data_IF_788486684269
#
_entry.id   IF_788486684269
#
_cell.length_a   1.000
_cell.length_b   1.000
_cell.length_c   1.000
_cell.angle_alpha   90.00
_cell.angle_beta   90.00
_cell.angle_gamma   90.00
#
_symmetry.space_group_name_H-M   'P 1'
#
loop_
_entity.id
_entity.type
_entity.pdbx_description
1 polymer ?
#
# COMPACT_ATOMS: atom_id res chain seq x y z
N UNK A 1 38.70 -29.26 -22.71
CA UNK A 1 37.63 -29.38 -21.95
C UNK A 1 36.51 -29.67 -22.11
N UNK A 2 36.34 -30.30 -23.40
CA UNK A 2 34.64 -31.20 -23.73
C UNK A 2 34.48 -32.54 -23.20
N UNK A 3 36.44 -33.49 -23.07
CA UNK A 3 36.54 -34.54 -22.43
C UNK A 3 35.56 -34.58 -20.83
N UNK A 4 35.81 -33.11 -20.14
CA UNK A 4 35.96 -33.23 -18.36
C UNK A 4 34.54 -33.72 -18.52
N UNK A 5 33.34 -32.65 -19.07
CA UNK A 5 32.01 -32.86 -18.79
C UNK A 5 31.44 -34.04 -18.95
N UNK A 6 31.84 -34.73 -20.23
CA UNK A 6 31.12 -36.34 -20.32
C UNK A 6 31.65 -37.14 -19.12
N UNK A 7 32.46 -37.03 -18.52
CA UNK A 7 33.09 -38.16 -17.72
C UNK A 7 32.33 -37.54 -16.38
N UNK A 8 32.08 -36.46 -15.89
CA UNK A 8 31.17 -36.40 -14.60
C UNK A 8 29.61 -36.20 -15.24
N UNK A 9 29.44 -36.71 -16.46
CA UNK A 9 27.58 -37.02 -16.54
C UNK A 9 27.69 -38.39 -16.34
N UNK A 10 28.67 -38.98 -17.12
CA UNK A 10 28.95 -40.85 -16.53
C UNK A 10 28.60 -41.20 -14.81
N UNK A 11 29.52 -39.99 -14.16
CA UNK A 11 29.88 -40.69 -12.76
C UNK A 11 28.48 -40.22 -11.77
N UNK A 12 27.42 -39.03 -12.35
CA UNK A 12 26.63 -38.88 -11.79
C UNK A 12 25.06 -39.56 -11.96
N UNK A 13 25.14 -40.30 -13.34
CA UNK A 13 24.49 -41.66 -13.25
C UNK A 13 24.42 -42.78 -12.35
N UNK A 14 26.08 -43.08 -12.94
CA UNK A 14 26.06 -44.26 -11.75
C UNK A 14 26.46 -43.91 -9.81
N UNK A 15 26.08 -42.36 -9.48
CA UNK A 15 25.95 -42.02 -8.25
C UNK A 15 24.71 -41.90 -7.89
N UNK A 16 23.74 -41.82 -8.41
CA UNK A 16 22.17 -42.09 -8.47
C UNK A 16 22.03 -43.67 -8.51
N UNK A 17 22.68 -44.44 -8.83
CA UNK A 17 22.45 -45.55 -8.86
C UNK A 17 22.89 -46.53 -7.22
N UNK A 18 23.71 -46.06 -6.91
CA UNK A 18 24.19 -45.96 -5.65
C UNK A 18 24.29 -45.51 -4.36
N UNK A 19 22.86 -44.65 -4.21
CA UNK A 19 23.03 -43.73 -2.94
C UNK A 19 22.20 -44.87 -1.99
N UNK A 20 21.74 -46.21 -1.89
CA UNK A 20 21.46 -47.05 -1.76
C UNK A 20 22.70 -47.71 -0.43
N UNK A 21 24.28 -47.90 -0.68
CA UNK A 21 25.18 -48.08 -0.48
C UNK A 21 26.30 -47.05 0.40
N UNK A 22 26.22 -47.28 1.38
CA UNK A 22 27.08 -46.02 1.83
C UNK A 22 28.84 -46.44 1.10
N UNK A 23 29.41 -45.40 0.52
CA UNK A 23 30.56 -45.31 -0.70
C UNK A 23 31.38 -45.17 0.16
N UNK A 24 31.66 -45.35 1.61
CA UNK A 24 32.66 -45.03 2.36
C UNK A 24 32.95 -47.06 2.62
N UNK A 25 32.27 -48.14 2.53
CA UNK A 25 32.72 -49.62 2.61
C UNK A 25 33.29 -49.89 1.45
N UNK A 26 33.30 -49.07 -0.18
CA UNK A 26 33.32 -49.19 -1.46
C UNK A 26 34.40 -48.85 -1.24
N UNK A 27 34.56 -47.49 -1.07
CA UNK A 27 36.41 -46.81 -1.42
C UNK A 27 37.28 -48.07 -0.70
N UNK A 28 36.85 -48.05 1.00
CA UNK A 28 37.55 -48.93 1.81
C UNK A 28 38.15 -50.25 1.22
N UNK A 29 37.45 -50.77 0.12
CA UNK A 29 38.07 -52.40 -0.24
C UNK A 29 38.74 -52.38 -1.76
N UNK A 30 38.96 -51.38 -2.24
CA UNK A 30 39.52 -51.08 -3.84
C UNK A 30 40.39 -50.11 -4.20
N UNK A 31 41.51 -49.54 -3.05
CA UNK A 31 42.47 -48.82 -3.47
C UNK A 31 42.93 -48.60 -2.62
N UNK A 32 44.18 -48.41 -2.21
CA UNK A 32 45.52 -48.43 -1.77
C UNK A 32 45.59 -47.25 -0.50
N UNK A 33 46.21 -47.45 0.50
CA UNK A 33 46.12 -46.22 1.56
C UNK A 33 46.44 -45.13 1.03
N UNK A 34 48.03 -45.03 -0.04
CA UNK A 34 47.88 -43.54 -0.47
C UNK A 34 46.81 -42.99 -1.14
N UNK A 35 46.55 -43.78 -2.32
CA UNK A 35 45.21 -43.27 -2.77
C UNK A 35 43.72 -42.73 -2.42
N UNK A 36 43.72 -43.98 -1.27
CA UNK A 36 42.77 -42.83 -0.48
C UNK A 36 43.14 -41.58 0.24
N UNK A 37 43.74 -41.37 0.58
CA UNK A 37 44.25 -40.27 1.38
C UNK A 37 44.04 -39.05 0.57
N UNK A 38 44.74 -39.00 -0.96
CA UNK A 38 44.21 -38.10 -1.78
C UNK A 38 43.12 -37.78 -2.22
N UNK A 39 42.30 -38.86 -2.51
CA UNK A 39 40.86 -38.67 -3.22
C UNK A 39 39.70 -38.63 -1.78
N UNK A 40 40.00 -38.25 -0.65
CA UNK A 40 39.30 -38.13 0.56
C UNK A 40 39.38 -36.59 0.69
N UNK A 41 40.66 -35.77 0.13
CA UNK A 41 40.33 -33.89 0.16
C UNK A 41 39.96 -33.62 -0.69
N UNK A 42 39.78 -34.16 -1.88
CA UNK A 42 39.37 -33.76 -3.06
C UNK A 42 37.62 -33.94 -2.90
N UNK A 43 37.46 -35.13 -2.23
CA UNK A 43 35.92 -35.23 -2.19
C UNK A 43 35.13 -34.30 -0.94
N UNK A 44 35.87 -34.22 -0.01
CA UNK A 44 35.73 -33.14 1.34
C UNK A 44 35.35 -31.81 0.30
N UNK A 45 36.64 -31.51 -0.46
CA UNK A 45 36.27 -29.92 -0.91
C UNK A 45 34.94 -29.81 -1.80
N UNK A 46 34.85 -30.87 -3.17
CA UNK A 46 33.31 -31.13 -3.78
C UNK A 46 32.22 -31.09 -2.66
N UNK A 47 32.20 -31.66 -1.68
CA UNK A 47 31.19 -32.12 -0.86
C UNK A 47 30.77 -30.51 -0.13
N UNK A 48 32.12 -29.92 0.30
CA UNK A 48 31.66 -28.74 0.54
C UNK A 48 31.28 -27.57 -0.39
N UNK A 49 31.85 -27.43 -1.22
CA UNK A 49 31.34 -26.88 -2.42
C UNK A 49 30.10 -27.18 -3.02
N UNK A 50 29.18 -28.39 -3.13
CA UNK A 50 28.59 -29.04 -3.81
C UNK A 50 27.33 -28.22 -2.56
N UNK A 51 27.72 -28.94 -1.30
CA UNK A 51 26.84 -28.22 -0.24
C UNK A 51 26.55 -26.68 -0.48
N UNK A 52 27.55 -26.16 -0.19
CA UNK A 52 27.75 -24.52 0.39
C UNK A 52 26.68 -23.77 -1.69
N UNK A 53 26.86 -25.03 -2.62
CA UNK A 53 26.14 -24.15 -3.92
C UNK A 53 24.78 -24.90 -3.84
N UNK A 54 24.14 -25.68 -3.09
CA UNK A 54 23.17 -26.39 -3.10
C UNK A 54 22.39 -25.55 -1.80
N UNK A 55 22.90 -25.25 -0.90
CA UNK A 55 22.34 -24.41 0.05
C UNK A 55 22.00 -23.20 -0.54
N UNK A 56 23.48 -22.27 -1.35
CA UNK A 56 23.38 -21.41 -2.03
C UNK A 56 21.81 -21.18 -2.74
N UNK A 57 21.91 -22.38 -3.70
CA UNK A 57 20.90 -22.72 -4.60
C UNK A 57 19.76 -22.82 -3.87
N UNK A 58 19.31 -23.49 -2.56
CA UNK A 58 18.03 -23.04 -1.95
C UNK A 58 17.95 -22.12 -1.40
N UNK A 59 18.65 -21.52 -1.02
CA UNK A 59 18.46 -19.90 -0.57
C UNK A 59 18.11 -18.87 -1.30
N UNK A 60 18.90 -18.83 -2.90
CA UNK A 60 18.76 -18.52 -4.06
C UNK A 60 17.04 -18.31 -4.88
N UNK A 61 16.61 -19.71 -4.54
CA UNK A 61 15.36 -20.29 -5.04
C UNK A 61 14.44 -20.59 -4.68
N UNK A 62 14.64 -19.70 -3.26
CA UNK A 62 12.97 -19.22 -2.87
C UNK A 62 13.00 -17.58 -3.95
N UNK A 63 12.08 -18.15 -4.96
CA UNK A 63 12.09 -16.88 -5.64
C UNK A 63 11.12 -16.04 -4.24
N UNK A 64 11.73 -14.67 -4.16
CA UNK A 64 11.21 -13.58 -3.81
C UNK A 64 9.61 -13.81 -3.67
N UNK A 65 9.09 -13.89 -2.83
CA UNK A 65 7.11 -13.84 -3.18
C UNK A 65 7.26 -12.27 -3.21
N UNK A 66 6.58 -11.78 -4.28
CA UNK A 66 5.79 -10.26 -4.60
C UNK A 66 5.31 -10.37 -3.46
N UNK A 67 5.65 -8.62 -3.26
CA UNK A 67 4.44 -8.31 -2.19
C UNK A 67 3.25 -7.27 -2.93
N UNK A 68 2.23 -7.57 -2.34
CA UNK A 68 0.81 -6.88 -2.58
C UNK A 68 0.19 -6.34 -1.49
N UNK A 69 -0.32 -5.19 -1.71
CA UNK A 69 -0.94 -4.29 -0.37
C UNK A 69 -2.07 -4.15 -1.21
N UNK A 70 -2.85 -4.80 0.10
CA UNK A 70 -4.38 -4.82 0.33
C UNK A 70 -4.84 -3.66 1.20
N UNK A 71 -5.83 -3.37 1.35
CA UNK A 71 -6.81 -3.27 2.19
C UNK A 71 -7.99 -3.18 2.32
N UNK A 72 -8.81 -3.29 3.45
CA UNK A 72 -10.11 -3.39 4.00
C UNK A 72 -11.16 -2.18 3.67
N UNK A 73 -11.58 -1.86 3.45
CA UNK A 73 -12.69 -0.97 3.31
C UNK A 73 -14.08 -1.70 3.38
N UNK A 74 -15.48 -0.23 3.57
CA UNK A 74 -16.82 -0.76 3.61
C UNK A 74 -16.86 0.07 5.14
N UNK A 75 -18.46 -0.14 5.32
CA UNK A 75 -19.57 0.79 6.25
C UNK A 75 -18.73 0.48 7.99
N UNK A 76 -18.76 1.25 8.62
CA UNK A 76 -18.71 0.55 10.36
C UNK A 76 -19.44 -0.41 10.42
N UNK A 77 -18.93 -1.33 11.42
CA UNK A 77 -19.15 -2.68 11.99
C UNK A 77 -19.84 -3.51 11.36
N UNK A 78 -18.89 -3.82 9.87
CA UNK A 78 -19.69 -4.78 8.93
C UNK A 78 -18.29 -5.59 8.84
N UNK A 79 -17.46 -5.38 10.11
CA UNK A 79 -16.27 -6.21 10.48
C UNK A 79 -14.85 -6.49 9.78
N UNK A 80 -14.92 -5.72 9.28
CA UNK A 80 -13.50 -5.29 8.19
C UNK A 80 -11.84 -5.48 9.63
N UNK A 81 -11.69 -5.44 10.81
CA UNK A 81 -11.04 -5.83 11.55
C UNK A 81 -10.87 -7.24 11.89
N UNK A 82 -11.97 -7.60 11.92
CA UNK A 82 -12.47 -8.97 12.27
C UNK A 82 -11.97 -9.70 11.06
N UNK A 83 -12.53 -9.59 9.91
CA UNK A 83 -11.95 -10.65 9.03
C UNK A 83 -10.73 -10.16 8.44
N UNK A 84 -9.72 -9.07 8.98
CA UNK A 84 -8.05 -8.75 8.92
C UNK A 84 -7.88 -9.97 10.39
N UNK A 85 -8.13 -10.01 11.49
CA UNK A 85 -7.87 -10.87 12.66
C UNK A 85 -8.12 -12.58 12.19
N UNK A 86 -9.11 -12.33 11.09
CA UNK A 86 -9.35 -13.97 11.02
C UNK A 86 -8.65 -14.38 9.62
N UNK A 87 -7.84 -13.30 8.80
CA UNK A 87 -6.69 -13.46 7.73
C UNK A 87 -5.65 -14.09 8.45
N UNK A 88 -4.92 -13.25 9.69
CA UNK A 88 -4.17 -13.61 10.37
C UNK A 88 -4.07 -15.11 10.88
N UNK A 89 -4.96 -15.61 11.32
CA UNK A 89 -5.09 -16.51 12.46
C UNK A 89 -5.60 -17.92 11.28
N UNK A 90 -6.41 -17.94 10.21
CA UNK A 90 -6.23 -18.96 9.22
C UNK A 90 -4.64 -19.46 8.92
N UNK A 91 -4.23 -18.12 8.03
CA UNK A 91 -2.70 -18.31 7.68
C UNK A 91 -2.00 -18.64 8.70
N UNK A 92 -1.49 -18.08 9.71
CA UNK A 92 -1.17 -18.99 11.35
C UNK A 92 -0.87 -20.08 11.29
N UNK A 93 -1.76 -21.13 10.33
CA UNK A 93 -2.00 -22.68 11.00
C UNK A 93 -0.73 -22.90 9.52
N UNK A 94 -1.00 -22.50 8.23
CA UNK A 94 -0.29 -23.04 7.52
C UNK A 94 0.89 -22.13 6.48
N UNK A 95 1.03 -21.14 7.20
CA UNK A 95 2.38 -20.53 6.87
C UNK A 95 3.33 -19.81 7.59
N UNK A 96 4.53 -18.76 7.90
CA UNK A 96 4.49 -18.53 9.23
C UNK A 96 4.21 -17.06 9.60
N UNK A 97 3.09 -16.59 8.74
CA UNK A 97 2.23 -15.56 9.59
C UNK A 97 2.33 -16.02 11.17
N UNK A 98 2.25 -14.65 11.55
CA UNK A 98 2.24 -14.53 13.06
C UNK A 98 0.62 -14.16 13.10
N UNK A 99 -0.17 -14.57 13.75
CA UNK A 99 -1.20 -14.49 14.57
C UNK A 99 -1.84 -12.82 14.86
N UNK A 100 -2.50 -12.12 14.67
CA UNK A 100 -3.05 -10.70 14.80
C UNK A 100 -3.99 -10.85 15.49
N UNK A 101 -4.41 -10.52 16.67
CA UNK A 101 -6.01 -9.75 17.47
C UNK A 101 -6.40 -8.97 17.60
N UNK A 102 -7.62 -9.21 17.52
CA UNK A 102 -7.93 -7.79 17.58
C UNK A 102 -7.83 -6.49 18.06
N UNK A 103 -7.45 -7.02 19.53
CA UNK A 103 -6.79 -5.50 20.36
C UNK A 103 -5.49 -5.26 19.93
N UNK A 104 -4.69 -6.11 19.01
CA UNK A 104 -2.79 -5.82 18.62
C UNK A 104 -3.38 -4.76 17.16
N UNK A 105 -4.56 -5.12 16.58
CA UNK A 105 -5.45 -4.31 15.45
C UNK A 105 -5.47 -2.82 15.64
N UNK A 106 -6.64 -2.55 16.90
CA UNK A 106 -7.12 -1.55 17.05
C UNK A 106 -6.39 -1.35 18.73
N UNK A 107 -5.40 -0.55 18.56
CA UNK A 107 -4.51 -0.21 20.12
C UNK A 107 -4.73 0.54 20.76
N UNK A 108 -5.32 1.90 19.99
CA UNK A 108 -5.44 3.08 20.46
C UNK A 108 -6.95 2.84 21.27
N UNK A 109 -6.61 3.37 22.82
CA UNK A 109 -7.53 3.05 24.18
C UNK A 109 -9.01 3.45 23.48
N UNK A 110 -9.10 4.88 22.93
CA UNK A 110 -9.84 5.18 22.30
C UNK A 110 -10.82 4.67 21.10
N UNK A 111 -10.13 3.57 20.27
CA UNK A 111 -10.82 2.55 19.40
C UNK A 111 -10.95 1.62 20.30
N UNK A 112 -10.36 1.08 21.52
CA UNK A 112 -11.12 -0.34 21.84
C UNK A 112 -12.35 0.19 23.19
N UNK A 113 -12.53 1.24 23.74
CA UNK A 113 -13.76 1.90 24.13
C UNK A 113 -14.70 1.97 23.34
N UNK A 114 -14.35 2.66 22.10
CA UNK A 114 -15.46 3.29 21.10
C UNK A 114 -15.88 1.94 20.28
N UNK A 115 -15.08 0.89 20.62
CA UNK A 115 -15.34 -0.58 19.37
C UNK A 115 -15.01 0.13 17.62
N UNK A 116 -14.47 0.93 17.51
CA UNK A 116 -14.41 1.66 16.31
C UNK A 116 -12.93 1.69 15.75
N UNK A 117 -12.31 1.45 14.36
CA UNK A 117 -11.04 1.71 13.99
C UNK A 117 -10.81 3.60 13.86
N UNK A 118 -10.03 3.90 14.74
CA UNK A 118 -9.48 5.44 14.15
C UNK A 118 -8.76 5.52 12.92
N UNK A 119 -7.64 4.52 13.35
CA UNK A 119 -6.02 4.78 13.03
C UNK A 119 -6.14 3.93 11.57
N UNK A 120 -5.20 3.88 11.04
CA UNK A 120 -4.33 2.89 10.06
C UNK A 120 -3.88 2.14 10.71
N UNK A 121 -4.43 0.98 10.44
CA UNK A 121 -3.37 -0.28 11.21
C UNK A 121 -2.81 -1.13 10.05
N UNK A 122 -1.56 -1.90 10.04
CA UNK A 122 -0.89 -2.25 9.14
C UNK A 122 -0.44 -3.56 9.68
N UNK A 123 -1.20 -4.47 8.93
CA UNK A 123 -0.94 -6.36 9.48
C UNK A 123 -0.11 -6.72 8.17
N UNK A 124 1.04 -7.92 8.19
CA UNK A 124 2.07 -8.57 7.26
C UNK A 124 1.18 -9.92 7.33
N UNK A 125 1.02 -10.71 6.66
CA UNK A 125 1.01 -11.91 6.25
C UNK A 125 1.29 -12.74 5.07
N UNK A 126 1.56 -13.58 4.47
CA UNK A 126 1.67 -14.79 3.11
C UNK A 126 1.36 -16.15 3.16
N UNK A 127 0.91 -15.87 1.87
CA UNK A 127 0.63 -17.25 1.22
C UNK A 127 1.70 -17.80 1.24
N UNK A 128 1.67 -18.77 0.24
CA UNK A 128 2.38 -20.13 -0.31
C UNK A 128 2.93 -18.87 -1.35
N UNK A 129 1.83 -18.20 -1.92
CA UNK A 129 2.12 -17.48 -3.35
C UNK A 129 2.94 -16.20 -3.27
N UNK A 130 2.20 -15.53 -2.62
CA UNK A 130 2.72 -14.02 -1.99
C UNK A 130 3.14 -13.57 -0.69
N UNK A 131 3.30 -12.37 -0.58
CA UNK A 131 3.32 -11.86 0.61
C UNK A 131 2.34 -10.48 0.69
N UNK A 132 1.80 -10.25 1.84
CA UNK A 132 0.37 -9.46 1.83
C UNK A 132 0.79 -8.08 2.64
N UNK A 133 1.04 -6.96 2.23
CA UNK A 133 0.61 -5.61 3.34
C UNK A 133 -0.49 -5.08 3.44
N UNK A 134 -1.01 -6.03 4.28
CA UNK A 134 -2.98 -5.66 4.53
C UNK A 134 -2.70 -4.38 5.38
N UNK A 135 -3.84 -3.47 5.43
CA UNK A 135 -3.83 -1.89 5.51
C UNK A 135 -5.22 -2.04 6.01
N UNK A 136 -5.83 -1.85 7.02
CA UNK A 136 -7.24 -1.94 7.97
C UNK A 136 -7.44 -0.19 8.32
N UNK A 137 -8.35 -0.20 7.46
CA UNK A 137 -9.13 1.48 7.22
C UNK A 137 -10.17 1.35 8.15
N UNK A 138 -10.14 2.51 8.57
CA UNK A 138 -11.48 3.32 9.47
C UNK A 138 -12.59 3.05 8.79
N UNK A 139 -13.62 2.79 9.18
CA UNK A 139 -15.36 2.55 8.52
C UNK A 139 -15.99 4.15 8.90
N UNK A 140 -15.89 5.15 9.75
CA UNK A 140 -16.48 6.29 9.87
C UNK A 140 -15.98 7.33 9.03
N UNK A 141 -16.71 7.88 9.07
CA UNK A 141 -17.13 9.33 8.19
C UNK A 141 -16.06 10.12 8.95
N UNK A 142 -15.90 10.63 10.14
CA UNK A 142 -15.22 11.61 10.37
C UNK A 142 -13.83 11.52 10.44
N UNK A 143 -13.45 9.80 9.97
CA UNK A 143 -12.04 9.11 9.83
C UNK A 143 -11.68 9.25 8.39
N UNK A 144 -12.38 9.78 7.31
CA UNK A 144 -12.40 9.68 6.28
C UNK A 144 -10.84 9.90 5.45
N UNK A 145 -10.20 10.70 5.75
CA UNK A 145 -8.85 11.33 5.95
C UNK A 145 -7.48 10.30 5.58
N UNK A 146 -7.80 9.43 7.11
CA UNK A 146 -7.43 8.18 7.19
C UNK A 146 -7.34 6.83 6.08
N UNK A 147 -8.99 7.13 6.34
CA UNK A 147 -9.41 5.49 4.78
C UNK A 147 -8.46 6.23 3.46
N UNK A 148 -8.30 7.46 3.11
CA UNK A 148 -7.86 7.93 1.85
C UNK A 148 -6.73 7.48 1.87
N UNK A 149 -5.75 8.33 3.26
CA UNK A 149 -3.81 8.10 3.32
C UNK A 149 -4.10 6.36 3.01
N UNK A 150 -5.06 5.61 3.56
CA UNK A 150 -4.67 3.80 3.98
C UNK A 150 -4.91 3.44 2.26
N UNK A 151 -5.64 3.98 1.34
CA UNK A 151 -6.31 3.43 0.34
C UNK A 151 -4.90 3.98 -1.09
N UNK A 152 -4.78 5.10 -0.44
CA UNK A 152 -3.36 5.66 -1.84
C UNK A 152 -2.46 4.45 -1.63
N UNK A 153 -2.17 3.75 -0.56
CA UNK A 153 -1.10 2.54 -0.46
C UNK A 153 -1.74 1.17 -0.76
N UNK A 154 -2.90 1.08 -1.66
CA UNK A 154 -3.30 -0.28 -1.42
C UNK A 154 -3.16 -0.56 -3.58
N UNK A 155 -3.19 -1.73 -3.45
CA UNK A 155 -3.42 -2.26 -5.30
C UNK A 155 -4.48 -2.79 -4.92
N UNK A 156 -5.06 -3.46 -4.35
CA UNK A 156 -6.59 -3.47 -4.26
C UNK A 156 -7.15 -3.56 -3.04
N UNK A 157 -8.39 -3.83 -2.96
CA UNK A 157 -9.40 -3.55 -1.57
C UNK A 157 -9.76 -4.84 -1.70
N UNK A 158 -10.48 -5.06 -0.23
CA UNK A 158 -11.59 -6.16 0.24
C UNK A 158 -12.82 -5.42 0.61
N UNK A 159 -13.93 -5.13 -0.20
CA UNK A 159 -15.27 -4.38 0.19
C UNK A 159 -15.60 -5.22 1.11
N UNK A 160 -15.91 -5.35 2.35
CA UNK A 160 -16.45 -5.96 3.14
C UNK A 160 -18.33 -5.17 3.60
N UNK A 161 -19.37 -5.89 3.33
CA UNK A 161 -20.47 -5.84 3.12
C UNK A 161 -21.37 -6.73 4.53
N UNK A 162 -22.13 -6.19 5.20
CA UNK A 162 -22.78 -7.03 6.07
C UNK A 162 -23.47 -7.86 5.42
N UNK A 163 -24.24 -8.79 5.25
CA UNK A 163 -24.94 -9.62 4.55
C UNK A 163 -26.27 -9.08 5.02
N UNK A 164 -26.74 -8.48 6.36
CA UNK A 164 -27.95 -8.04 6.67
C UNK A 164 -28.41 -6.71 6.66
N UNK A 165 -27.34 -6.08 6.27
CA UNK A 165 -27.82 -4.57 6.30
C UNK A 165 -27.49 -4.24 4.45
N UNK A 166 -26.60 -4.94 4.46
CA UNK A 166 -26.05 -4.55 2.44
C UNK A 166 -25.07 -3.48 1.92
N UNK A 167 -25.63 -2.51 1.57
CA UNK A 167 -24.61 -1.68 0.88
C UNK A 167 -25.40 -0.28 2.00
N UNK A 168 -24.82 0.31 2.36
CA UNK A 168 -24.83 1.65 3.55
C UNK A 168 -24.00 2.60 2.31
N UNK A 169 -24.55 3.78 3.04
CA UNK A 169 -23.75 5.14 2.88
C UNK A 169 -22.33 5.00 2.84
N UNK A 170 -21.58 4.89 3.53
CA UNK A 170 -20.19 4.69 3.84
C UNK A 170 -19.70 4.03 3.15
N UNK A 171 -20.52 2.34 2.92
CA UNK A 171 -19.99 1.89 2.01
C UNK A 171 -19.56 2.37 0.18
N UNK A 172 -20.43 3.24 -0.04
CA UNK A 172 -20.82 4.06 -1.22
C UNK A 172 -19.52 4.93 -1.43
N UNK A 173 -19.36 5.66 -0.49
CA UNK A 173 -18.57 6.47 -0.54
C UNK A 173 -17.08 6.18 -0.37
N UNK A 174 -16.50 4.60 0.28
CA UNK A 174 -15.71 4.02 0.08
C UNK A 174 -15.43 3.23 -0.83
N UNK A 175 -15.62 3.03 -1.44
CA UNK A 175 -15.86 2.09 -3.17
C UNK A 175 -15.39 3.85 -4.36
N UNK A 176 -16.30 4.97 -4.22
CA UNK A 176 -15.93 5.98 -5.01
C UNK A 176 -14.65 6.48 -4.42
N UNK A 177 -13.96 6.57 -2.77
CA UNK A 177 -12.72 6.72 -2.80
C UNK A 177 -11.65 6.47 -3.03
N UNK A 178 -11.95 4.77 -3.24
CA UNK A 178 -11.33 3.78 -3.44
C UNK A 178 -10.64 3.75 -4.99
N UNK A 179 -12.05 4.41 -5.94
CA UNK A 179 -11.49 4.55 -7.23
C UNK A 179 -10.92 5.72 -7.57
N UNK A 180 -11.41 7.09 -7.07
CA UNK A 180 -10.68 7.92 -7.20
C UNK A 180 -9.37 8.20 -6.24
N UNK A 181 -8.94 7.30 -5.43
CA UNK A 181 -7.53 7.14 -5.41
C UNK A 181 -6.34 6.34 -6.03
N UNK A 182 -7.19 5.48 -7.17
CA UNK A 182 -6.92 4.83 -7.90
C UNK A 182 -6.31 3.50 -7.53
N UNK A 183 -7.41 2.92 -6.56
CA UNK A 183 -7.21 1.41 -6.58
C UNK A 183 -8.12 1.04 -8.00
N UNK A 184 -7.57 -0.07 -8.65
CA UNK A 184 -7.81 -1.07 -9.85
C UNK A 184 -9.03 -1.62 -10.00
N UNK A 185 -9.22 -2.77 -8.59
CA UNK A 185 -9.42 -4.00 -8.16
C UNK A 185 -10.11 -4.33 -6.59
N UNK A 186 -11.16 -4.46 -6.95
CA UNK A 186 -12.05 -4.72 -5.55
C UNK A 186 -12.35 -6.79 -5.62
N UNK A 187 -12.34 -6.67 -4.11
CA UNK A 187 -12.45 -8.38 -3.71
C UNK A 187 -13.97 -8.25 -2.94
N UNK A 188 -14.57 -8.41 -2.87
CA UNK A 188 -15.93 -8.38 -2.42
C UNK A 188 -16.02 -9.36 -0.97
N UNK A 189 -16.75 -9.12 -0.01
CA UNK A 189 -16.83 -10.53 0.93
C UNK A 189 -17.73 -9.71 1.96
N UNK A 190 -19.15 -10.42 1.24
CA UNK A 190 -20.34 -10.65 2.52
C UNK A 190 -19.78 -11.20 3.61
N UNK A 191 -19.96 -10.63 4.77
CA UNK A 191 -19.35 -11.03 5.87
C UNK A 191 -21.10 -11.19 6.97
N UNK A 192 -20.81 -11.46 7.93
CA UNK A 192 -21.84 -12.33 9.11
C UNK A 192 -23.20 -13.13 7.93
N UNK A 193 -22.90 -13.96 7.15
CA UNK A 193 -23.76 -14.63 6.15
C UNK A 193 -24.64 -16.15 7.23
N UNK A 194 -23.69 -15.80 8.29
CA UNK A 194 -24.44 -17.00 9.48
C UNK A 194 -25.91 -16.45 9.47
N UNK A 195 -26.72 -15.05 9.46
CA UNK A 195 -27.59 -14.40 9.94
C UNK A 195 -28.55 -14.14 9.37
N UNK A 196 -28.19 -14.76 8.05
CA UNK A 196 -29.48 -14.29 6.79
C UNK A 196 -29.63 -15.55 5.97
N UNK A 197 -30.66 -15.63 5.09
CA UNK A 197 -31.07 -16.85 4.64
C UNK A 197 -30.21 -16.78 3.04
N UNK A 198 -30.90 -17.59 1.62
CA UNK A 198 -29.99 -17.29 0.85
C UNK A 198 -30.38 -16.22 0.01
N UNK A 199 -31.56 -16.18 0.03
CA UNK A 199 -32.67 -15.26 -0.90
C UNK A 199 -32.01 -14.13 -0.59
N UNK A 200 -31.79 -13.43 0.87
CA UNK A 200 -31.11 -12.35 1.14
C UNK A 200 -29.66 -11.94 0.90
N UNK A 201 -28.98 -13.39 0.57
CA UNK A 201 -27.23 -13.16 0.12
C UNK A 201 -27.22 -13.39 -1.24
N UNK A 202 -28.50 -13.44 -2.24
CA UNK A 202 -28.62 -13.29 -3.84
C UNK A 202 -28.84 -11.90 -3.72
N UNK A 203 -29.61 -11.08 -3.31
CA UNK A 203 -30.12 -9.59 -3.14
C UNK A 203 -29.03 -8.70 -3.11
N UNK A 204 -27.99 -9.06 -1.56
CA UNK A 204 -26.50 -8.51 -1.29
C UNK A 204 -26.46 -8.72 -2.29
N UNK A 205 -26.00 -9.35 -3.11
CA UNK A 205 -24.72 -9.90 -4.26
C UNK A 205 -25.18 -8.86 -5.00
N UNK A 206 -26.42 -8.81 -5.80
CA UNK A 206 -26.79 -8.25 -6.83
C UNK A 206 -26.71 -6.35 -6.53
N UNK A 207 -26.93 -6.28 -5.10
CA UNK A 207 -27.04 -4.94 -5.01
C UNK A 207 -25.46 -3.88 -4.92
N UNK A 208 -24.26 -5.47 -4.31
CA UNK A 208 -23.02 -4.93 -4.24
C UNK A 208 -22.63 -4.79 -5.67
N UNK A 209 -23.15 -5.72 -6.68
CA UNK A 209 -22.72 -5.59 -8.30
C UNK A 209 -23.22 -4.42 -8.58
N UNK A 210 -24.22 -3.86 -8.72
CA UNK A 210 -24.45 -2.52 -9.00
C UNK A 210 -23.96 -1.37 -8.71
N UNK A 211 -23.54 -1.36 -7.17
CA UNK A 211 -22.77 -0.35 -6.48
C UNK A 211 -21.75 -0.56 -7.38
N UNK A 212 -20.79 -1.51 -7.86
CA UNK A 212 -19.50 -1.70 -7.96
C UNK A 212 -19.48 -1.17 -9.65
N UNK A 213 -20.38 -1.82 -10.45
CA UNK A 213 -20.54 -0.90 -11.55
C UNK A 213 -21.10 0.66 -11.81
N UNK A 214 -21.88 1.07 -11.01
CA UNK A 214 -22.26 2.47 -10.92
C UNK A 214 -20.66 3.59 -10.62
N UNK A 215 -19.79 3.29 -9.71
CA UNK A 215 -18.44 3.49 -9.46
C UNK A 215 -17.54 3.21 -10.84
N UNK A 216 -17.63 2.64 -11.53
CA UNK A 216 -17.29 2.01 -12.39
C UNK A 216 -15.95 0.95 -12.46
N UNK A 217 -16.41 0.20 -11.94
CA UNK A 217 -15.67 -1.22 -11.37
C UNK A 217 -15.96 -2.10 -12.44
N UNK A 218 -15.43 -2.83 -12.59
CA UNK A 218 -16.20 -4.15 -13.40
C UNK A 218 -16.96 -5.47 -12.72
N UNK A 219 -17.57 -5.19 -12.24
CA UNK A 219 -18.59 -6.09 -11.05
C UNK A 219 -18.15 -8.31 -11.90
N UNK A 220 -17.97 -7.69 -13.05
CA UNK A 220 -17.81 -9.40 -14.00
C UNK A 220 -16.23 -10.05 -12.95
N UNK A 221 -15.47 -8.97 -12.65
CA UNK A 221 -14.51 -9.10 -12.84
C UNK A 221 -13.80 -8.67 -10.83
N UNK A 222 -14.93 -8.52 -10.42
CA UNK A 222 -14.70 -8.81 -8.86
C UNK A 222 -15.48 -9.64 -8.08
N UNK A 223 -14.67 -10.62 -8.06
CA UNK A 223 -14.86 -11.56 -6.81
C UNK A 223 -15.38 -11.19 -5.72
N UNK A 224 -17.09 -12.46 -5.92
CA UNK A 224 -17.99 -12.00 -4.35
C UNK A 224 -17.73 -13.53 -3.95
N UNK A 225 -16.96 -13.54 -1.99
CA UNK A 225 -17.09 -14.40 -1.20
C UNK A 225 -18.14 -14.24 -0.17
N UNK A 226 -18.64 -14.75 0.20
CA UNK A 226 -19.43 -15.00 1.06
C UNK A 226 -18.88 -15.85 2.49
N UNK A 227 -19.32 -15.53 3.88
CA UNK A 227 -18.89 -15.88 5.02
C UNK A 227 -18.70 -15.28 6.23
N UNK A 228 -18.22 -15.26 7.02
CA UNK A 228 -18.47 -14.93 8.45
C UNK A 228 -16.85 -15.06 8.38
N UNK A 229 -16.87 -13.46 9.33
CA UNK A 229 -15.17 -13.81 10.07
C UNK A 229 -14.75 -13.94 11.33
N UNK A 230 -16.39 -13.70 11.91
CA UNK A 230 -16.39 -13.90 13.71
C UNK A 230 -16.07 -15.58 13.16
N UNK A 231 -16.68 -16.39 12.84
CA UNK A 231 -16.78 -17.74 12.71
C UNK A 231 -15.43 -18.48 12.59
N UNK A 232 -15.09 -17.95 11.30
CA UNK A 232 -13.62 -18.14 10.91
C UNK A 232 -12.74 -17.82 11.86
N UNK A 233 -12.50 -16.46 12.73
CA UNK A 233 -11.78 -16.30 13.86
C UNK A 233 -11.69 -17.17 14.95
N UNK A 234 -12.99 -17.96 15.26
CA UNK A 234 -13.57 -18.54 16.36
C UNK A 234 -13.14 -20.20 15.62
N UNK A 235 -12.39 -20.82 14.72
CA UNK A 235 -12.24 -21.87 13.67
C UNK A 235 -13.20 -23.03 13.50
N UNK A 236 -14.50 -22.19 13.32
CA UNK A 236 -15.69 -23.18 13.53
C UNK A 236 -15.24 -23.60 11.53
N UNK A 237 -15.54 -24.88 11.55
CA UNK A 237 -15.07 -25.43 10.17
C UNK A 237 -16.35 -25.39 9.73
N UNK A 238 -16.76 -25.04 8.24
CA UNK A 238 -17.84 -24.87 7.41
C UNK A 238 -17.50 -23.74 6.48
N UNK A 239 -18.68 -23.74 5.51
CA UNK A 239 -18.85 -23.15 3.96
C UNK A 239 -18.56 -21.52 4.50
N UNK A 240 -19.22 -21.35 5.84
CA UNK A 240 -19.30 -19.44 6.08
C UNK A 240 -17.59 -19.29 7.15
N UNK A 241 -17.45 -20.39 7.88
CA UNK A 241 -16.30 -20.46 8.44
C UNK A 241 -15.02 -19.92 8.05
N UNK A 242 -13.95 -20.75 8.19
CA UNK A 242 -12.76 -20.95 7.74
C UNK A 242 -12.31 -20.69 6.31
N UNK A 243 -13.63 -21.75 6.24
CA UNK A 243 -13.21 -21.91 4.25
C UNK A 243 -13.66 -20.99 3.42
N UNK A 244 -14.36 -20.10 4.05
CA UNK A 244 -14.83 -18.64 3.41
C UNK A 244 -13.64 -17.90 3.26
N UNK A 245 -12.83 -17.91 4.15
CA UNK A 245 -11.52 -17.03 4.29
C UNK A 245 -10.20 -17.51 3.53
N UNK A 246 -10.38 -19.09 3.42
CA UNK A 246 -9.11 -19.49 2.62
C UNK A 246 -9.68 -19.42 0.97
N UNK A 247 -11.13 -19.10 0.58
CA UNK A 247 -11.71 -18.81 -0.68
C UNK A 247 -11.16 -16.98 -1.21
N UNK A 248 -12.05 -16.67 0.02
CA UNK A 248 -11.08 -15.07 -0.11
C UNK A 248 -9.32 -15.15 -0.47
N UNK A 249 -8.61 -16.00 0.16
CA UNK A 249 -7.24 -15.81 0.00
C UNK A 249 -6.75 -16.68 -1.48
N UNK A 250 -7.71 -17.40 -1.90
CA UNK A 250 -7.51 -18.20 -2.66
C UNK A 250 -7.79 -16.97 -4.52
N UNK A 251 -8.83 -16.06 -4.02
CA UNK A 251 -9.16 -15.18 -5.20
C UNK A 251 -7.99 -14.12 -5.26
N UNK A 252 -7.39 -13.45 -3.70
CA UNK A 252 -6.63 -12.35 -3.90
C UNK A 252 -5.66 -13.10 -4.28
N UNK A 253 -5.00 -14.15 -4.43
CA UNK A 253 -3.67 -14.87 -4.76
C UNK A 253 -3.79 -14.68 -6.65
N UNK A 254 -5.17 -14.75 -7.20
CA UNK A 254 -5.58 -14.74 -8.41
C UNK A 254 -4.94 -13.58 -9.43
N UNK A 255 -5.64 -12.23 -8.27
CA UNK A 255 -5.29 -10.97 -8.31
C UNK A 255 -3.64 -10.56 -9.16
N UNK A 256 -3.59 -10.25 -10.51
CA UNK A 256 -2.78 -9.96 -10.94
C UNK A 256 -1.42 -8.30 -10.43
N UNK A 257 -0.06 -9.04 -10.04
CA UNK A 257 0.15 -8.17 -9.42
C UNK A 257 0.04 -6.57 -10.31
N UNK A 258 0.69 -5.43 -9.55
CA UNK A 258 0.77 -4.03 -10.61
C UNK A 258 2.30 -4.53 -10.68
N UNK A 259 2.08 -3.66 -11.59
CA UNK A 259 4.10 -2.97 -12.37
C UNK A 259 4.25 -2.30 -11.16
N UNK A 260 5.53 -2.61 -10.95
CA UNK A 260 6.51 -1.66 -10.17
C UNK A 260 7.89 -1.12 -10.83
N UNK A 261 8.03 0.42 -10.57
CA UNK A 261 8.75 0.79 -11.50
C UNK A 261 10.53 1.11 -10.06
N UNK A 262 11.49 -0.24 -10.32
CA UNK A 262 12.32 -0.11 -9.61
C UNK A 262 13.50 0.68 -10.13
N UNK A 263 13.42 0.82 -11.37
CA UNK A 263 14.49 1.87 -11.86
C UNK A 263 14.73 3.24 -11.93
N UNK A 264 13.30 3.79 -11.06
CA UNK A 264 13.02 5.31 -10.92
C UNK A 264 13.61 5.77 -9.43
N UNK A 265 13.59 7.04 -9.42
CA UNK A 265 14.25 7.86 -8.10
C UNK A 265 13.52 6.91 -7.09
N UNK A 266 13.48 6.77 -5.90
CA UNK A 266 13.33 6.50 -4.75
C UNK A 266 11.80 7.72 -4.68
N UNK A 267 11.01 6.78 -4.45
CA UNK A 267 9.29 7.74 -3.25
C UNK A 267 9.19 6.84 -2.31
N UNK A 268 8.84 7.21 -1.22
CA UNK A 268 8.40 6.53 -0.16
C UNK A 268 7.50 7.71 0.53
N UNK A 269 5.94 7.85 0.21
CA UNK A 269 5.30 8.67 0.77
C UNK A 269 5.33 8.96 2.63
N UNK A 270 5.27 9.32 3.37
CA UNK A 270 5.10 8.62 4.97
C UNK A 270 3.96 8.84 5.62
N UNK A 271 3.56 8.01 6.07
CA UNK A 271 2.29 7.68 6.39
C UNK A 271 2.47 7.83 7.77
N UNK A 272 3.90 7.45 8.71
CA UNK A 272 3.42 7.41 10.02
C UNK A 272 5.06 7.48 10.21
N UNK A 273 5.19 8.43 11.60
CA UNK A 273 6.76 8.01 12.33
C UNK A 273 6.38 8.12 13.86
N UNK A 274 7.43 7.31 14.12
CA UNK A 274 7.31 7.30 15.33
C UNK A 274 9.28 7.41 16.10
N UNK A 275 9.36 7.38 17.55
CA UNK A 275 10.63 7.39 17.86
C UNK A 275 10.96 5.97 18.76
N UNK A 276 12.08 5.66 18.13
CA UNK A 276 12.93 4.18 19.22
C UNK A 276 13.81 4.85 19.80
N UNK A 277 13.28 4.54 21.12
CA UNK A 277 14.28 4.76 22.11
C UNK A 277 15.49 4.56 22.17
N UNK A 278 16.69 5.11 22.52
CA UNK A 278 18.22 5.24 22.35
C UNK A 278 18.62 4.62 20.29
N UNK A 279 17.56 4.90 19.25
CA UNK A 279 17.75 4.45 18.43
C UNK A 279 18.14 5.53 17.30
N UNK A 280 16.55 6.19 17.43
CA UNK A 280 16.29 6.94 16.54
C UNK A 280 14.93 7.25 15.94
N UNK A 281 14.50 8.02 14.79
CA UNK A 281 13.50 8.04 14.46
C UNK A 281 13.02 7.34 13.17
N UNK A 282 11.76 6.69 13.60
CA UNK A 282 11.63 5.94 11.94
C UNK A 282 10.28 6.28 10.97
N UNK A 283 10.96 6.16 10.25
CA UNK A 283 9.73 6.42 8.89
C UNK A 283 8.81 5.26 8.48
N UNK A 284 7.73 5.25 8.74
CA UNK A 284 6.43 4.52 8.06
C UNK A 284 6.05 5.00 6.82
N UNK A 285 5.94 4.17 5.33
CA UNK A 285 5.70 4.17 4.42
C UNK A 285 5.45 2.91 3.67
N UNK A 286 4.32 3.12 2.52
CA UNK A 286 4.63 2.13 1.27
C UNK A 286 6.01 3.00 0.30
N UNK A 287 6.52 2.19 -0.59
CA UNK A 287 7.92 2.67 -1.27
C UNK A 287 6.45 2.47 -3.12
N UNK A 288 6.35 3.55 -3.43
CA UNK A 288 5.85 3.70 -4.63
C UNK A 288 6.68 3.80 -5.78
N UNK A 289 7.90 4.38 -5.45
CA UNK A 289 9.21 4.24 -7.08
C UNK A 289 10.94 3.38 -6.57
N UNK A 290 11.35 3.08 -7.10
CA UNK A 290 12.74 2.80 -6.80
C UNK A 290 13.24 1.75 -5.85
N UNK A 291 14.54 1.93 -5.20
CA UNK A 291 14.36 0.52 -4.69
C UNK A 291 15.76 1.38 -3.21
N UNK A 292 15.15 0.98 -2.38
CA UNK A 292 15.85 1.38 -0.96
C UNK A 292 16.90 0.57 -0.27
N UNK A 293 18.34 1.03 0.15
CA UNK A 293 18.67 -0.12 0.58
C UNK A 293 19.22 0.36 2.07
N UNK A 294 19.56 -0.20 3.12
CA UNK A 294 20.32 -0.09 4.05
C UNK A 294 22.42 0.65 3.76
N UNK A 295 21.92 2.15 4.48
CA UNK A 295 23.78 2.64 4.42
C UNK A 295 23.10 4.00 2.73
N UNK A 296 22.30 4.02 2.48
CA UNK A 296 22.00 4.96 1.60
C UNK A 296 21.64 6.28 1.90
N UNK A 297 22.07 7.30 1.28
CA UNK A 297 21.63 8.73 1.49
C UNK A 297 20.48 9.27 0.63
N UNK A 298 19.22 9.48 1.42
CA UNK A 298 18.08 9.82 1.00
C UNK A 298 17.88 11.54 2.09
N UNK A 299 16.57 12.04 1.64
CA UNK A 299 16.19 13.02 1.70
C UNK A 299 14.66 13.08 1.78
N UNK A 300 14.42 13.64 3.07
CA UNK A 300 13.02 13.71 3.85
C UNK A 300 11.94 15.60 3.09
N UNK A 301 11.63 15.43 2.06
CA UNK A 301 11.11 16.44 1.40
C UNK A 301 9.81 16.83 1.78
N UNK A 302 9.13 18.34 2.24
CA UNK A 302 7.80 18.68 2.85
C UNK A 302 7.65 19.65 3.68
N UNK A 303 6.26 19.93 3.89
CA UNK A 303 5.99 21.00 4.52
C UNK A 303 6.76 21.76 4.83
N UNK A 304 7.57 22.43 3.76
CA UNK A 304 8.49 23.77 3.56
C UNK A 304 9.78 22.91 4.28
N UNK A 305 9.85 21.54 4.59
CA UNK A 305 11.47 21.39 4.67
C UNK A 305 12.16 20.51 4.18
N UNK A 306 13.85 20.22 4.34
CA UNK A 306 13.91 19.41 3.41
C UNK A 306 15.28 19.08 4.71
N UNK A 307 15.23 17.53 4.67
CA UNK A 307 15.60 16.71 5.63
C UNK A 307 17.03 15.58 4.80
N UNK A 308 18.27 16.35 5.32
CA UNK A 308 18.82 15.22 4.68
C UNK A 308 19.29 13.77 5.74
N UNK A 309 19.06 12.77 5.81
CA UNK A 309 19.24 11.65 6.26
C UNK A 309 20.18 10.58 5.80
N UNK A 310 20.58 9.55 7.04
CA UNK A 310 21.16 7.93 6.00
C UNK A 310 20.38 7.01 7.01
N UNK A 311 20.02 6.13 5.85
CA UNK A 311 18.99 4.94 6.38
C UNK A 311 19.98 4.14 7.29
N UNK A 312 19.85 3.69 8.50
CA UNK A 312 20.45 2.98 9.34
C UNK A 312 20.01 1.62 9.75
N UNK A 313 18.42 1.17 9.44
CA UNK A 313 18.13 0.13 9.03
C UNK A 313 16.90 0.15 8.94
N UNK A 314 16.07 -1.07 8.05
CA UNK A 314 15.36 -0.92 8.01
C UNK A 314 14.19 -2.51 7.73
N UNK A 315 13.12 -2.19 7.98
CA UNK A 315 12.42 -3.83 8.84
C UNK A 315 10.93 -3.29 7.74
N UNK A 316 10.51 -4.75 7.63
CA UNK A 316 9.04 -5.23 7.13
C UNK A 316 8.51 -6.10 8.33
N UNK A 317 7.67 -5.37 8.47
CA UNK A 317 6.63 -5.77 9.89
C UNK A 317 7.79 -6.75 10.71
N UNK A 318 8.52 -5.79 11.86
CA UNK A 318 9.56 -5.82 12.92
C UNK A 318 10.59 -7.30 12.46
N UNK A 319 10.71 -7.44 10.86
CA UNK A 319 11.87 -8.56 10.46
C UNK A 319 12.76 -7.56 10.12
N UNK A 320 14.10 -7.45 10.03
CA UNK A 320 15.33 -6.76 9.30
C UNK A 320 15.60 -6.88 8.09
N UNK A 321 15.42 -6.41 7.14
CA UNK A 321 16.22 -6.45 5.56
C UNK A 321 17.31 -5.27 5.18
N UNK A 322 18.12 -5.87 4.50
CA UNK A 322 19.14 -5.06 3.69
C UNK A 322 18.35 -4.31 2.34
N UNK A 323 17.77 -4.92 1.57
CA UNK A 323 17.11 -4.04 0.64
C UNK A 323 15.16 -4.11 0.46
N UNK A 324 14.67 -3.06 -0.21
CA UNK A 324 13.32 -2.81 -0.41
C UNK A 324 13.20 -2.26 -1.00
N UNK A 325 12.00 -2.54 -2.31
CA UNK A 325 11.59 -2.45 -3.55
C UNK A 325 9.99 -1.77 -3.59
N UNK A 326 10.09 -1.33 -4.63
CA UNK A 326 8.77 -0.22 -5.18
C UNK A 326 6.90 -1.79 -4.78
N UNK A 327 6.54 -0.76 -3.62
CA UNK A 327 5.52 -1.82 -3.19
C UNK A 327 5.65 -2.07 -1.75
N UNK A 328 7.05 -2.25 -1.29
CA UNK A 328 7.07 -2.82 0.61
C UNK A 328 6.49 -2.01 0.98
N UNK A 329 5.97 -2.03 1.64
CA UNK A 329 5.53 -1.49 2.98
C UNK A 329 6.42 -1.24 4.40
N UNK A 330 7.14 -0.39 4.80
CA UNK A 330 8.84 -0.79 5.31
C UNK A 330 8.60 0.42 6.43
N UNK A 331 9.50 0.12 7.51
CA UNK A 331 9.64 0.83 9.02
C UNK A 331 11.12 1.09 8.19
N UNK A 332 11.87 2.49 8.30
CA UNK A 332 13.03 3.01 7.99
C UNK A 332 13.50 4.06 8.89
N UNK A 333 14.51 3.31 9.98
CA UNK A 333 15.30 4.07 10.49
C UNK A 333 16.41 5.60 10.04
N UNK A 334 15.98 6.49 10.78
CA UNK A 334 16.53 7.43 10.13
C UNK A 334 17.57 8.30 11.30
N UNK A 335 18.97 8.27 10.95
CA UNK A 335 20.08 8.74 11.71
C UNK A 335 19.77 10.59 11.30
N UNK A 336 20.09 11.27 12.42
CA UNK A 336 20.34 12.95 12.29
C UNK A 336 19.16 13.62 12.18
N UNK A 337 17.29 12.45 12.59
CA UNK A 337 16.41 13.38 11.98
C UNK A 337 15.49 13.05 13.45
N UNK A 338 14.91 14.56 14.24
CA UNK A 338 13.99 14.26 14.92
C UNK A 338 12.13 14.20 14.85
N UNK A 339 12.00 13.63 15.71
CA UNK A 339 10.78 12.89 15.19
C UNK A 339 9.53 14.19 15.27
N UNK A 340 10.10 15.08 15.16
CA UNK A 340 9.10 16.73 15.89
C UNK A 340 9.37 17.50 14.28
N UNK A 341 10.46 16.90 12.93
CA UNK A 341 10.86 17.58 12.18
C UNK A 341 10.15 16.46 10.69
N UNK A 342 10.05 15.43 11.10
CA UNK A 342 9.24 14.47 10.65
C UNK A 342 7.40 14.45 10.55
N UNK A 343 7.08 14.86 9.61
CA UNK A 343 5.06 15.17 9.64
C UNK A 343 4.92 13.52 8.32
N UNK A 344 3.94 13.67 8.50
CA UNK A 344 2.82 13.02 7.86
C UNK A 344 2.84 13.70 6.59
N UNK A 345 2.51 13.08 5.68
CA UNK A 345 2.69 13.45 4.37
C UNK A 345 3.99 13.82 3.49
N UNK A 346 5.25 13.87 4.59
CA UNK A 346 6.63 14.26 3.63
C UNK A 346 6.75 13.15 2.62
N UNK A 347 7.82 13.09 1.83
CA UNK A 347 8.44 11.61 0.98
C UNK A 347 9.48 11.87 1.44
N UNK A 348 10.14 10.79 1.20
CA UNK A 348 11.45 10.05 1.65
C UNK A 348 12.12 9.81 0.09
N UNK A 349 12.87 10.71 -0.67
CA UNK A 349 13.39 10.46 -1.84
C UNK A 349 14.96 10.69 -1.77
N UNK A 350 15.37 10.43 -3.12
CA UNK A 350 16.75 10.20 -3.48
C UNK A 350 16.77 11.96 -3.41
N UNK A 351 18.13 12.35 -2.99
CA UNK A 351 18.59 13.56 -2.65
C UNK A 351 18.20 14.22 -4.20
N UNK A 352 17.53 15.65 -3.76
CA UNK A 352 17.44 16.55 -4.84
C UNK A 352 16.37 15.68 -6.06
N UNK A 353 15.88 14.87 -5.80
CA UNK A 353 14.69 14.14 -7.00
C UNK A 353 13.87 14.51 -7.09
N UNK A 354 12.77 15.26 -6.50
CA UNK A 354 11.57 15.66 -6.08
C UNK A 354 10.95 16.98 -5.80
N UNK A 355 10.69 17.75 -6.27
CA UNK A 355 10.69 19.52 -6.34
C UNK A 355 9.88 19.34 -4.90
N UNK A 356 9.84 20.80 -4.68
CA UNK A 356 9.02 20.91 -3.58
C UNK A 356 8.31 22.13 -3.64
N UNK A 357 7.28 22.46 -3.75
CA UNK A 357 5.98 23.30 -4.57
C UNK A 357 5.09 23.56 -4.03
N UNK A 358 4.17 24.68 -3.46
CA UNK A 358 3.23 25.48 -2.72
C UNK A 358 2.66 26.03 -4.17
N UNK A 359 2.75 25.63 -5.62
CA UNK A 359 1.83 26.44 -6.44
C UNK A 359 2.07 26.04 -7.93
N UNK A 360 0.33 25.22 -8.52
CA UNK A 360 0.66 24.40 -9.29
C UNK A 360 -0.65 24.79 -10.20
N UNK A 361 -0.69 23.87 -11.33
CA UNK A 361 -1.65 23.99 -12.07
C UNK A 361 -2.20 22.97 -12.25
N UNK A 362 -3.57 22.50 -12.41
CA UNK A 362 -4.26 21.28 -12.59
C UNK A 362 -5.48 21.30 -13.53
N UNK A 363 -5.89 19.96 -13.82
CA UNK A 363 -6.73 19.70 -14.26
C UNK A 363 -7.99 19.37 -13.22
N UNK A 364 -9.31 19.60 -13.33
CA UNK A 364 -9.96 18.96 -12.27
C UNK A 364 -11.27 19.12 -12.57
N UNK A 365 -11.96 18.44 -12.15
CA UNK A 365 -13.70 17.85 -12.11
C UNK A 365 -14.48 18.26 -11.10
N UNK A 366 -15.33 19.21 -11.15
CA UNK A 366 -16.50 19.38 -9.98
C UNK A 366 -17.58 18.15 -9.79
N UNK A 367 -17.45 17.31 -8.97
CA UNK A 367 -18.25 16.23 -8.86
C UNK A 367 -20.09 16.99 -8.44
N UNK A 368 -20.38 15.87 -9.19
CA UNK A 368 -22.32 16.40 -9.03
C UNK A 368 -22.77 16.25 -7.79
N UNK A 369 -23.75 16.46 -7.28
CA UNK A 369 -24.71 16.17 -6.04
C UNK A 369 -24.60 14.60 -5.87
N UNK A 370 -24.84 13.56 -6.98
CA UNK A 370 -25.16 12.51 -6.79
C UNK A 370 -24.03 11.54 -6.73
N UNK A 371 -23.47 12.12 -7.24
CA UNK A 371 -21.36 11.94 -6.98
C UNK A 371 -20.78 11.95 -6.12
N UNK A 372 -21.31 12.91 -5.20
CA UNK A 372 -20.34 13.40 -4.01
C UNK A 372 -21.42 13.49 -2.87
N UNK A 373 -22.44 13.59 -2.85
CA UNK A 373 -23.35 12.94 -1.84
C UNK A 373 -23.80 14.48 -1.30
N UNK A 374 -23.62 15.57 -1.80
CA UNK A 374 -23.71 16.55 -0.67
C UNK A 374 -24.14 17.63 -1.97
N UNK A 375 -24.94 19.25 -1.86
CA UNK A 375 -25.04 20.18 -2.57
C UNK A 375 -24.17 21.04 -2.22
N UNK A 376 -22.91 21.32 -3.30
CA UNK A 376 -22.22 22.21 -3.44
C UNK A 376 -22.28 23.35 -3.89
N UNK A 377 -22.22 24.50 -3.29
CA UNK A 377 -22.03 25.40 -3.79
C UNK A 377 -20.95 25.87 -5.06
N UNK A 378 -21.41 26.81 -6.27
CA UNK A 378 -20.19 27.23 -7.28
C UNK A 378 -19.05 27.68 -6.90
N UNK A 379 -17.89 27.19 -7.34
CA UNK A 379 -16.49 27.48 -7.17
C UNK A 379 -16.30 28.87 -7.80
N UNK A 380 -15.50 29.65 -6.91
CA UNK A 380 -15.24 31.03 -7.69
C UNK A 380 -13.54 30.98 -6.85
N UNK A 381 -12.76 32.13 -8.12
CA UNK A 381 -11.45 31.87 -7.91
C UNK A 381 -11.59 32.65 -6.16
N UNK A 382 -10.60 32.20 -5.15
CA UNK A 382 -9.91 32.70 -3.87
C UNK A 382 -10.85 31.40 -3.10
N UNK A 383 -11.57 30.51 -3.75
CA UNK A 383 -11.80 29.62 -2.77
C UNK A 383 -11.14 28.32 -2.11
N UNK A 384 -11.03 28.31 -0.82
CA UNK A 384 -10.13 27.85 0.10
C UNK A 384 -10.67 26.59 0.73
N UNK A 385 -10.07 25.70 0.63
CA UNK A 385 -10.56 24.14 1.36
C UNK A 385 -9.18 23.03 1.00
N UNK A 386 -9.13 22.14 1.97
CA UNK A 386 -8.51 21.10 1.68
C UNK A 386 -7.98 20.35 1.13
N UNK A 387 -6.62 19.94 0.02
CA UNK A 387 -6.84 19.24 -0.84
C UNK A 387 -5.76 18.06 -0.01
N UNK A 388 -6.05 17.06 -0.44
CA UNK A 388 -5.62 15.82 -0.08
C UNK A 388 -5.02 15.42 -0.91
N UNK A 389 -3.70 14.96 -1.14
CA UNK A 389 -2.73 13.96 -2.29
C UNK A 389 -2.47 13.07 -1.31
N UNK A 390 -1.56 11.89 -1.96
CA UNK A 390 -1.22 10.78 -1.71
C UNK A 390 -1.39 10.72 0.06
N UNK A 391 -0.54 11.06 1.27
CA UNK A 391 -0.54 11.06 2.29
C UNK A 391 -0.31 12.01 2.89
N UNK A 392 -0.58 13.31 2.57
CA UNK A 392 -0.58 14.81 2.53
C UNK A 392 -2.56 15.15 2.55
N UNK A 393 -1.95 16.40 3.85
CA UNK A 393 -3.62 17.08 3.40
C UNK A 393 -3.50 18.97 3.48
N UNK A 394 -3.49 19.17 2.58
CA UNK A 394 -3.07 21.00 2.84
C UNK A 394 -4.08 21.95 2.37
N UNK A 395 -4.22 22.94 3.24
CA UNK A 395 -4.98 23.79 2.90
C UNK A 395 -5.10 24.56 1.58
N UNK A 396 -5.54 24.72 0.78
CA UNK A 396 -5.01 25.23 -0.86
C UNK A 396 -6.40 26.34 -1.21
N UNK A 397 -5.57 27.62 -1.93
CA UNK A 397 -6.24 28.61 -2.48
C UNK A 397 -6.30 28.68 -4.19
N UNK A 398 -7.72 28.51 -4.76
CA UNK A 398 -8.17 27.90 -6.06
C UNK A 398 -7.86 29.54 -6.26
N UNK A 399 -7.30 29.33 -7.75
CA UNK A 399 -7.42 30.83 -8.66
C UNK A 399 -7.71 30.10 -9.98
N UNK A 400 -9.20 30.05 -10.25
CA UNK A 400 -9.42 30.12 -11.97
C UNK A 400 -8.93 30.64 -12.93
N UNK A 401 -8.40 30.12 -13.84
CA UNK A 401 -7.67 30.54 -14.97
C UNK A 401 -8.66 31.47 -15.85
N UNK A 402 -9.50 30.46 -16.63
CA UNK A 402 -10.41 30.38 -17.85
C UNK A 402 -12.11 31.03 -17.55
N UNK A 403 -12.34 30.62 -16.27
CA UNK A 403 -13.98 31.05 -16.08
C UNK A 403 -13.87 32.18 -14.39
N UNK A 404 -14.86 32.85 -14.37
CA UNK A 404 -15.15 33.61 -12.86
C UNK A 404 -15.90 32.36 -11.79
N UNK A 405 -16.51 31.16 -12.62
CA UNK A 405 -16.94 30.41 -11.49
C UNK A 405 -17.40 28.62 -12.04
N UNK A 406 -17.14 27.49 -11.48
CA UNK A 406 -17.51 26.61 -11.92
C UNK A 406 -18.72 26.28 -10.97
N UNK A 407 -19.64 25.12 -11.92
CA UNK A 407 -20.74 24.42 -11.24
C UNK A 407 -20.46 23.24 -11.30
N UNK A 408 -21.10 22.40 -10.15
CA UNK A 408 -21.38 20.80 -9.96
C UNK A 408 -21.38 20.23 -11.67
N UNK A 409 -20.28 19.23 -11.97
CA UNK A 409 -20.61 18.50 -13.02
C UNK A 409 -19.50 19.02 -13.88
N UNK A 410 -19.00 20.34 -14.03
CA UNK A 410 -18.12 20.90 -14.72
C UNK A 410 -16.51 20.42 -14.86
N UNK A 411 -16.07 20.26 -15.53
CA UNK A 411 -14.21 19.97 -16.04
C UNK A 411 -13.86 21.60 -16.20
N UNK A 412 -12.59 22.02 -14.94
CA UNK A 412 -11.86 23.17 -15.27
C UNK A 412 -10.81 23.04 -15.28
N UNK A 413 -9.91 24.05 -15.72
CA UNK A 413 -7.95 24.22 -15.60
C UNK A 413 -8.37 25.05 -14.21
N UNK A 414 -7.95 24.94 -13.35
CA UNK A 414 -7.10 26.15 -11.96
C UNK A 414 -6.15 26.03 -11.84
N UNK A 415 -5.01 27.35 -11.14
CA UNK A 415 -4.15 26.89 -10.31
C UNK A 415 -4.61 26.63 -9.31
N UNK A 416 -4.11 25.91 -8.02
CA UNK A 416 -3.70 25.74 -6.76
C UNK A 416 -2.52 26.60 -5.90
N UNK A 417 -2.92 27.57 -4.69
CA UNK A 417 -1.40 27.86 -3.50
C UNK A 417 -1.99 27.20 -2.56
N UNK A 418 -0.87 25.95 -2.30
CA UNK A 418 -0.89 25.69 -0.73
C UNK A 418 -0.18 26.34 -0.05
N UNK A 419 -0.73 26.68 1.30
CA UNK A 419 -0.43 26.96 2.56
C UNK A 419 1.35 26.44 2.76
N UNK A 420 1.62 25.59 2.38
CA UNK A 420 3.16 24.80 2.74
C UNK A 420 3.41 24.91 1.41
N UNK A 421 4.22 24.72 1.15
CA UNK A 421 5.27 24.01 -0.11
C UNK A 421 5.26 22.44 0.13
N UNK A 422 4.96 21.42 -0.58
CA UNK A 422 4.59 20.03 -0.26
C UNK A 422 5.30 19.23 -1.74
N UNK A 423 5.85 18.00 -1.68
CA UNK A 423 6.79 17.52 -2.65
C UNK A 423 5.31 17.35 -3.75
N UNK A 424 5.72 17.59 -4.77
CA UNK A 424 4.59 17.26 -5.94
C UNK A 424 5.38 17.11 -7.05
N UNK A 425 4.26 16.31 -8.19
CA UNK A 425 5.07 15.71 -9.38
C UNK A 425 3.80 15.70 -10.33
N UNK A 426 3.81 16.22 -11.61
CA UNK A 426 2.81 16.56 -12.74
C UNK A 426 2.60 15.16 -13.14
N UNK A 427 1.09 14.82 -12.76
CA UNK A 427 0.29 13.42 -13.25
C UNK A 427 -0.15 12.83 -11.68
N UNK A 428 0.21 13.60 -10.73
CA UNK A 428 -0.71 13.55 -9.32
C UNK A 428 -1.72 13.38 -9.44
N UNK A 429 -2.37 12.46 -8.73
CA UNK A 429 -4.06 12.90 -8.52
C UNK A 429 -4.37 13.55 -7.21
N UNK A 430 -5.16 14.34 -6.93
CA UNK A 430 -5.86 14.90 -5.67
C UNK A 430 -7.12 15.37 -5.68
N UNK A 431 -7.58 14.91 -4.13
CA UNK A 431 -8.87 15.21 -4.27
C UNK A 431 -8.72 17.32 -3.38
N UNK A 432 -10.21 17.15 -3.45
CA UNK A 432 -10.41 18.15 -2.78
C UNK A 432 -11.56 18.13 -1.76
N UNK A 433 -11.30 18.61 -0.62
CA UNK A 433 -12.75 17.91 1.00
C UNK A 433 -13.51 19.27 0.82
N UNK A 434 -14.73 19.15 1.37
CA UNK A 434 -15.17 20.32 1.79
C UNK A 434 -16.24 19.00 2.77
N UNK A 435 -15.72 19.83 4.05
CA UNK A 435 -16.26 18.93 5.23
C UNK A 435 -15.72 17.46 5.42
N UNK A 436 -16.49 16.77 5.52
CA UNK A 436 -15.97 15.01 5.22
C UNK A 436 -16.19 14.92 3.67
N UNK A 437 -16.74 15.74 2.78
CA UNK A 437 -16.47 14.76 1.59
C UNK A 437 -16.00 15.44 0.64
N UNK A 438 -15.54 14.90 -0.52
CA UNK A 438 -14.69 14.75 -1.76
C UNK A 438 -15.86 15.58 -2.85
N UNK A 439 -15.54 17.28 -3.11
CA UNK A 439 -16.39 17.53 -3.98
C UNK A 439 -15.57 18.03 -5.19
N UNK A 440 -14.14 17.79 -5.29
CA UNK A 440 -13.03 17.80 -6.35
C UNK A 440 -12.47 16.89 -6.47
N UNK A 441 -12.32 16.58 -7.88
CA UNK A 441 -10.93 15.29 -7.99
C UNK A 441 -10.26 16.33 -9.39
N UNK A 442 -9.02 15.98 -9.52
CA UNK A 442 -8.20 16.73 -10.25
C UNK A 442 -6.39 16.11 -10.54
N UNK A 443 -5.66 16.27 -11.13
CA UNK A 443 -4.50 16.00 -12.10
C UNK A 443 -3.72 16.70 -11.84
N UNK A 444 -2.71 16.91 -11.21
CA UNK A 444 -1.00 17.97 -11.25
C UNK A 444 -0.95 17.99 -12.62
N UNK A 445 -0.90 19.22 -13.50
CA UNK A 445 -0.75 19.37 -15.31
C UNK A 445 0.71 20.41 -15.23
N UNK A 446 1.06 21.21 -14.15
CA UNK A 446 1.92 21.85 -14.15
C UNK A 446 2.57 22.18 -12.91
N UNK A 447 3.90 22.49 -12.49
CA UNK A 447 4.13 23.02 -11.30
C UNK A 447 5.04 24.71 -11.38
N UNK A 448 4.56 25.72 -10.46
CA UNK A 448 5.47 26.77 -11.01
C UNK A 448 5.94 27.37 -9.80
N UNK A 449 7.15 28.13 -9.63
CA UNK A 449 7.98 28.64 -9.02
C UNK A 449 6.96 28.95 -7.29
N UNK A 450 7.50 28.38 -6.04
CA UNK A 450 6.82 28.95 -5.00
C UNK A 450 6.53 30.37 -4.88
N UNK A 451 5.28 30.23 -3.86
CA UNK A 451 4.85 31.94 -3.99
C UNK A 451 4.89 32.50 -2.25
N UNK A 452 4.86 33.08 -1.88
CA UNK A 452 5.55 33.69 -0.21
C UNK A 452 4.05 33.63 0.05
N UNK A 453 3.68 32.78 1.09
CA UNK A 453 2.33 32.72 1.40
C UNK A 453 2.25 32.86 2.86
N UNK A 454 2.27 34.39 3.04
CA UNK A 454 1.96 34.59 4.31
C UNK A 454 0.94 34.64 5.58
N UNK A 455 0.09 34.64 4.75
CA UNK A 455 -1.42 34.35 5.35
C UNK A 455 -2.76 33.80 3.75
N UNK A 456 -3.34 32.76 3.62
CA UNK A 456 -4.63 32.85 2.73
C UNK A 456 -5.22 33.78 2.70
N UNK A 457 -5.10 35.05 3.57
CA UNK A 457 -6.05 36.22 3.45
C UNK A 457 -5.46 37.09 2.14
N UNK A 458 -4.22 36.95 2.61
CA UNK A 458 -3.07 37.94 1.45
C UNK A 458 -3.19 38.03 -0.22
N UNK A 459 -3.97 36.41 -0.84
CA UNK A 459 -3.86 36.26 -2.05
C UNK A 459 -4.61 37.12 -2.67
N UNK A 460 -5.81 37.88 -2.41
CA UNK A 460 -6.35 39.06 -3.34
C UNK A 460 -5.43 39.82 -3.66
N UNK A 461 -4.62 39.94 -3.70
CA UNK A 461 -3.19 41.23 -4.00
C UNK A 461 -2.38 40.82 -5.64
N UNK A 462 -2.56 39.24 -5.40
CA UNK A 462 -1.73 38.46 -6.17
C UNK A 462 -2.25 38.66 -7.86
N UNK A 463 -4.12 38.40 -7.66
CA UNK A 463 -4.75 38.43 -8.78
C UNK A 463 -4.84 40.10 -9.39
N UNK A 464 -4.54 40.94 -8.64
CA UNK A 464 -4.73 42.56 -9.09
C UNK A 464 -3.10 42.51 -10.13
N UNK A 465 -2.14 42.29 -9.68
CA UNK A 465 -0.71 42.57 -9.75
C UNK A 465 -0.72 41.73 -11.92
N UNK A 466 -1.22 40.54 -11.62
CA UNK A 466 -1.56 39.76 -13.09
C UNK A 466 -2.10 40.33 -13.97
N UNK A 467 -3.39 41.18 -13.78
CA UNK A 467 -4.05 41.93 -14.53
C UNK A 467 -3.43 43.08 -14.78
N UNK A 468 -1.88 43.62 -13.82
CA UNK A 468 -1.23 44.55 -14.82
C UNK A 468 -0.35 44.38 -15.53
N UNK A 469 -0.06 43.21 -15.35
CA UNK A 469 1.40 42.47 -16.51
C UNK A 469 0.87 42.42 -17.57
N UNK A 470 -0.42 41.63 -17.88
CA UNK A 470 -1.76 41.10 -18.90
C UNK A 470 -1.85 42.18 -19.85
N UNK A 471 -1.67 43.61 -19.42
CA UNK A 471 -2.07 44.58 -20.81
C UNK A 471 -0.83 45.94 -20.93
N UNK A 472 0.03 45.76 -19.92
CA UNK A 472 1.41 45.52 -20.58
C UNK A 472 2.28 44.53 -21.71
N UNK A 473 2.22 43.90 -22.18
CA UNK A 473 2.16 42.80 -22.98
C UNK A 473 1.60 42.86 -24.54
N UNK A 474 0.14 43.91 -24.60
CA UNK A 474 -0.48 43.85 -25.98
C UNK A 474 0.22 45.22 -26.57
#
# INVERSE_FOLDING_TARGET
>A
MFASISFVFILYNQMYYLSQMSLKQVVKRSFSPFVTKLFAADYFRIEYELSNTLIYRKFCTQAMKENFNIGTIGHIDHGKTTLTAALTKVLSKTTNTKFVPFDEIDKAPEEQQRGITISIAHVGYETKKRKYSHTDCPGHKDFIKNMICGATQMDAAILVVDAAEGTMPQTREHVMLAKQVGVQRIVVFINKAEMVDADLLELVKLEVCELLDEFGFDSSKAPVVVGSALMALDQVDGDFGQRSVERLLEELDKLEAPKRDTNASLILPVSSSFVVTGRGTVVVGTIEKGILRKGDKVQLVGAGKCLDTIVSDIQIFKRPVKEVRAGDHVGVLCRHVHHSDVERGMWMTTPNSVPICNHFEAQAYFLKPEESGITSCPIRTGFTQKIMCTTWDQTGRLVLTNTDMVMPGDNFIMQCILQRPMPLQVGLHFTLMHGCSTIVRGVVTSLFNNLPVYSLKDTKTLTKKRHQLSTHQR
#
